data_IF_506230606602
#
_entry.id   IF_506230606602
#
_cell.length_a   1.000
_cell.length_b   1.000
_cell.length_c   1.000
_cell.angle_alpha   90.00
_cell.angle_beta   90.00
_cell.angle_gamma   90.00
#
_symmetry.space_group_name_H-M   'P 1'
#
loop_
_entity.id
_entity.type
_entity.pdbx_description
1 polymer ?
#
# COMPACT_ATOMS: atom_id res chain seq x y z
N UNK A 1 -1.07 -17.19 -5.48
CA UNK A 1 -0.25 -16.24 -4.20
C UNK A 1 -0.41 -16.98 -2.70
N UNK A 2 0.29 -16.49 -1.69
CA UNK A 2 -0.19 -16.76 -0.45
C UNK A 2 0.22 -15.05 0.49
N UNK A 3 -0.68 -15.25 0.91
CA UNK A 3 -0.55 -14.11 2.26
C UNK A 3 0.37 -14.68 3.33
N UNK A 4 1.67 -14.10 3.01
CA UNK A 4 2.47 -14.52 3.97
C UNK A 4 2.66 -13.76 5.41
N UNK A 5 2.18 -12.66 5.28
CA UNK A 5 2.23 -11.74 7.19
C UNK A 5 0.81 -10.87 6.86
N UNK A 6 0.42 -10.59 8.47
CA UNK A 6 -0.32 -9.39 8.70
C UNK A 6 -0.04 -9.15 9.67
N UNK A 7 -0.24 -7.83 9.35
CA UNK A 7 1.03 -6.61 9.99
C UNK A 7 0.00 -5.62 11.19
N UNK A 8 -0.26 -4.91 11.95
CA UNK A 8 -1.32 -4.12 12.81
C UNK A 8 -0.06 -3.32 13.41
N UNK A 9 -0.65 -2.41 13.64
CA UNK A 9 0.23 -1.37 14.67
C UNK A 9 -0.39 -0.70 15.16
N UNK A 10 0.42 -0.39 17.02
CA UNK A 10 -0.16 0.60 17.49
C UNK A 10 -0.14 1.70 17.51
N UNK A 11 -0.72 2.79 17.98
CA UNK A 11 -0.52 4.37 17.90
C UNK A 11 0.36 4.61 19.18
N UNK A 12 1.80 4.87 18.47
CA UNK A 12 2.76 5.11 19.38
C UNK A 12 3.71 6.36 18.90
N UNK A 13 4.54 6.66 19.72
CA UNK A 13 5.38 8.57 19.31
C UNK A 13 6.32 7.62 18.68
N UNK A 14 6.65 8.41 17.35
CA UNK A 14 8.17 7.95 16.74
C UNK A 14 9.33 9.15 17.99
N UNK A 15 10.56 8.52 17.85
CA UNK A 15 11.29 9.51 18.47
C UNK A 15 11.59 10.55 17.81
N UNK A 16 12.10 11.59 18.60
CA UNK A 16 12.29 12.95 18.48
C UNK A 16 10.31 13.66 17.71
N UNK A 17 9.34 13.16 17.59
CA UNK A 17 8.23 13.80 17.17
C UNK A 17 7.11 13.73 18.68
N UNK A 18 6.44 15.02 18.02
CA UNK A 18 5.42 15.07 19.09
C UNK A 18 4.07 14.35 18.63
N UNK A 19 3.78 14.27 17.51
CA UNK A 19 2.46 13.15 17.52
C UNK A 19 2.55 11.97 17.38
N UNK A 20 1.75 11.09 17.36
CA UNK A 20 1.49 9.52 17.13
C UNK A 20 1.14 8.71 15.67
N UNK A 21 1.97 7.90 15.52
CA UNK A 21 1.91 7.05 13.97
C UNK A 21 1.46 5.45 14.59
N UNK A 22 0.79 4.63 13.67
CA UNK A 22 1.17 3.48 13.90
C UNK A 22 1.80 2.70 12.76
N UNK A 23 3.34 3.30 11.90
CA UNK A 23 3.70 3.10 11.41
C UNK A 23 4.46 1.61 11.20
N UNK A 24 4.96 1.77 12.67
CA UNK A 24 5.75 0.48 13.68
C UNK A 24 4.28 -0.53 13.24
N UNK A 25 4.56 -1.51 12.50
CA UNK A 25 3.10 -2.66 12.71
C UNK A 25 4.43 -3.77 12.75
N UNK A 26 3.62 -4.86 13.30
CA UNK A 26 3.72 -5.97 13.50
C UNK A 26 3.46 -7.15 12.81
N UNK A 27 4.11 -8.23 12.64
CA UNK A 27 3.06 -9.56 12.33
C UNK A 27 2.10 -10.09 13.44
N UNK A 28 1.22 -10.35 13.11
CA UNK A 28 -0.01 -10.89 14.23
C UNK A 28 -0.42 -12.26 13.77
N UNK A 29 -0.30 -13.04 14.93
CA UNK A 29 -0.99 -14.49 15.18
C UNK A 29 -2.47 -14.68 15.38
N UNK A 30 -2.79 -15.61 14.71
CA UNK A 30 -4.23 -15.75 14.44
C UNK A 30 -4.89 -14.88 13.53
N UNK A 31 -6.42 -14.89 13.47
CA UNK A 31 -7.24 -14.27 12.48
C UNK A 31 -7.72 -12.92 12.78
N UNK A 32 -7.72 -12.09 11.75
CA UNK A 32 -8.02 -10.75 11.68
C UNK A 32 -9.53 -10.28 11.11
N UNK A 33 -10.17 -9.15 11.76
CA UNK A 33 -11.52 -8.90 10.76
C UNK A 33 -10.90 -7.78 9.97
N UNK A 34 -11.11 -7.57 8.56
CA UNK A 34 -11.42 -6.58 7.45
C UNK A 34 -12.97 -5.88 7.17
N UNK A 35 -12.58 -4.94 7.46
CA UNK A 35 -13.88 -4.23 7.34
C UNK A 35 -13.90 -2.82 6.34
N UNK A 36 -14.62 -2.11 5.85
CA UNK A 36 -14.34 -1.27 4.90
C UNK A 36 -13.47 0.09 4.95
N UNK A 37 -12.79 0.07 6.44
CA UNK A 37 -11.82 1.50 6.97
C UNK A 37 -10.45 0.19 7.24
N UNK A 38 -10.48 -0.53 6.67
CA UNK A 38 -9.25 -1.59 7.33
C UNK A 38 -9.30 -2.95 8.10
N UNK A 39 -8.19 -3.08 8.31
CA UNK A 39 -8.42 -4.19 9.89
C UNK A 39 -8.61 -3.43 10.95
N UNK A 40 -9.90 -4.29 11.77
CA UNK A 40 -9.69 -3.81 12.83
C UNK A 40 -9.11 -3.37 13.74
N UNK A 41 -8.80 -2.87 14.95
CA UNK A 41 -8.01 -2.90 15.87
C UNK A 41 -6.47 -1.58 15.31
N UNK A 42 -5.82 -1.62 13.95
CA UNK A 42 -5.27 -1.17 13.60
C UNK A 42 -5.22 0.68 13.81
N UNK A 43 -4.13 0.99 14.04
CA UNK A 43 -3.60 2.31 14.41
C UNK A 43 -3.48 3.17 12.86
N UNK A 44 -4.54 4.27 12.60
CA UNK A 44 -4.55 5.03 11.97
C UNK A 44 -4.17 6.37 12.38
N UNK A 45 -3.50 7.28 12.52
CA UNK A 45 -3.00 8.46 13.01
C UNK A 45 -3.41 9.50 12.30
N UNK A 46 -3.33 9.42 10.98
CA UNK A 46 -3.36 10.67 10.00
C UNK A 46 -4.46 10.49 9.14
N UNK A 47 -4.86 10.58 9.64
CA UNK A 47 -6.69 10.49 8.38
C UNK A 47 -6.66 11.45 7.23
N UNK A 48 -6.19 12.58 7.56
CA UNK A 48 -6.66 13.30 5.98
C UNK A 48 -5.37 12.79 5.42
N UNK A 49 -4.20 12.54 5.41
CA UNK A 49 -3.12 11.49 4.68
C UNK A 49 -3.12 10.30 4.79
N UNK A 50 -4.00 9.31 5.47
CA UNK A 50 -3.48 7.81 5.01
C UNK A 50 -5.13 7.17 5.85
N UNK A 51 -5.06 6.28 5.39
CA UNK A 51 -6.83 5.51 5.44
C UNK A 51 -7.75 6.00 4.84
N UNK A 52 -8.84 5.79 4.98
CA UNK A 52 -10.21 5.89 4.28
C UNK A 52 -10.08 4.79 3.14
N UNK A 53 -11.22 4.99 2.60
CA UNK A 53 -11.69 3.95 1.86
C UNK A 53 -10.95 3.46 0.43
N UNK A 54 -10.08 3.83 0.50
CA UNK A 54 -9.08 3.99 -0.98
C UNK A 54 -8.01 3.72 -0.40
N UNK A 55 -7.47 3.50 0.58
CA UNK A 55 -6.32 3.00 1.37
C UNK A 55 -6.61 2.32 3.03
N UNK A 56 -7.54 1.85 2.86
CA UNK A 56 -8.32 0.99 3.89
C UNK A 56 -7.23 -0.11 4.12
N UNK A 57 -6.48 -0.77 2.97
CA UNK A 57 -5.41 -1.80 3.14
C UNK A 57 -4.16 -0.99 2.50
N UNK A 58 -2.83 -1.69 3.12
CA UNK A 58 -1.54 -1.30 2.42
C UNK A 58 -0.97 -2.81 2.36
N UNK A 59 -0.90 -2.90 0.96
CA UNK A 59 0.17 -4.38 0.59
C UNK A 59 1.37 -4.18 -0.15
N UNK A 60 2.21 -4.79 0.74
CA UNK A 60 3.70 -5.31 0.59
C UNK A 60 3.85 -6.42 -0.39
N UNK A 61 4.61 -6.65 -1.53
CA UNK A 61 4.86 -7.44 -1.88
C UNK A 61 6.31 -8.66 -1.64
N UNK A 62 6.36 -9.73 -0.94
CA UNK A 62 7.50 -10.37 -0.48
C UNK A 62 8.92 -10.19 -1.04
N UNK A 63 8.49 -10.15 -2.55
CA UNK A 63 9.61 -10.13 -3.69
C UNK A 63 10.19 -8.63 -3.50
N UNK A 64 9.27 -7.65 -3.19
CA UNK A 64 10.00 -6.06 -2.92
C UNK A 64 10.57 -6.19 -2.13
N UNK A 65 10.20 -6.55 -0.71
CA UNK A 65 10.66 -6.82 0.85
C UNK A 65 11.83 -7.21 0.50
N UNK A 66 12.75 -8.59 -0.26
CA UNK A 66 13.47 -9.21 -0.50
C UNK A 66 14.56 -8.58 -0.93
N UNK A 67 13.87 -7.63 -2.32
CA UNK A 67 15.01 -6.88 -2.47
C UNK A 67 15.38 -5.65 -2.05
N UNK A 68 14.14 -4.92 -1.32
CA UNK A 68 14.41 -4.04 -0.13
C UNK A 68 15.66 -4.63 0.61
N UNK A 69 15.95 -5.79 0.93
CA UNK A 69 16.66 -6.29 2.17
C UNK A 69 17.99 -6.21 1.99
N UNK A 70 18.05 -6.68 0.22
CA UNK A 70 19.13 -6.95 -0.59
C UNK A 70 19.98 -5.15 -0.85
N UNK A 71 19.02 -4.84 -1.32
CA UNK A 71 19.28 -2.93 -1.59
C UNK A 71 19.98 -2.32 -0.46
N UNK A 72 19.18 -3.00 0.58
CA UNK A 72 19.72 -1.81 1.82
C UNK A 72 20.93 -2.51 2.86
N UNK A 73 21.41 -3.89 2.28
CA UNK A 73 22.26 -4.46 2.97
C UNK A 73 21.70 -4.94 4.78
N UNK A 74 20.43 -4.87 4.65
CA UNK A 74 20.15 -5.36 6.25
C UNK A 74 18.19 -6.19 6.05
N UNK A 75 18.05 -6.91 6.77
CA UNK A 75 16.69 -7.36 7.11
C UNK A 75 15.62 -5.95 6.92
N UNK A 76 14.90 -6.64 6.15
CA UNK A 76 13.23 -5.49 5.84
C UNK A 76 12.11 -6.86 6.13
N UNK A 77 11.95 -6.89 7.26
CA UNK A 77 10.86 -7.61 8.30
C UNK A 77 8.84 -6.65 7.82
N UNK A 78 8.65 -8.01 7.49
CA UNK A 78 6.94 -7.46 7.29
C UNK A 78 6.39 -6.08 8.40
N UNK A 79 6.06 -5.54 7.86
CA UNK A 79 5.07 -4.59 8.92
C UNK A 79 6.55 -3.31 8.60
N UNK A 80 7.27 -3.48 8.68
CA UNK A 80 8.54 -2.67 8.54
C UNK A 80 8.32 -0.96 7.89
N UNK A 81 7.62 -1.07 6.52
CA UNK A 81 6.95 -0.05 5.49
C UNK A 81 5.83 0.09 5.79
N UNK A 82 5.10 0.19 7.40
CA UNK A 82 3.90 0.29 7.45
C UNK A 82 2.67 -0.66 6.49
N UNK A 83 2.94 -1.89 5.72
CA UNK A 83 2.34 -2.04 5.22
C UNK A 83 1.35 -3.17 6.33
N UNK A 84 -0.32 -3.33 6.07
CA UNK A 84 -1.07 -4.55 6.52
C UNK A 84 -0.62 -5.82 5.54
N UNK A 85 -0.23 -5.96 5.11
CA UNK A 85 -0.29 -7.24 4.00
C UNK A 85 0.84 -7.60 3.42
N UNK A 86 1.46 -8.63 4.18
CA UNK A 86 2.47 -9.44 2.70
C UNK A 86 2.19 -10.33 2.06
N UNK A 87 2.25 -10.24 0.80
CA UNK A 87 2.17 -11.17 -0.06
C UNK A 87 3.43 -12.16 -0.97
N UNK A 88 3.15 -13.47 -0.45
CA UNK A 88 4.39 -13.87 -1.20
C UNK A 88 3.89 -14.39 -2.67
N UNK A 89 4.81 -14.28 -3.63
CA UNK A 89 4.94 -14.13 -4.86
C UNK A 89 4.83 -13.20 -5.86
N UNK A 90 4.40 -12.15 -4.92
CA UNK A 90 4.12 -10.51 -5.19
C UNK A 90 5.52 -9.67 -5.84
N UNK A 91 5.47 -9.21 -7.06
CA UNK A 91 6.27 -8.07 -7.16
C UNK A 91 5.82 -6.59 -7.43
N UNK A 92 5.43 -5.53 -6.61
CA UNK A 92 4.15 -4.55 -6.39
C UNK A 92 4.69 -4.30 -7.74
N UNK A 93 5.43 -3.98 -8.40
CA UNK A 93 5.93 -2.90 -10.07
C UNK A 93 4.81 -3.64 -10.94
N UNK A 94 4.33 -5.04 -10.73
CA UNK A 94 3.69 -5.95 -12.33
C UNK A 94 1.56 -5.86 -11.48
N UNK A 95 1.91 -4.91 -10.48
CA UNK A 95 0.60 -4.60 -10.20
C UNK A 95 -0.10 -3.02 -11.06
N UNK A 96 -1.15 -3.27 -11.78
CA UNK A 96 -1.94 -1.79 -11.99
C UNK A 96 -3.56 -1.79 -10.78
N UNK A 97 -3.58 -0.66 -11.15
CA UNK A 97 -4.91 0.17 -10.75
C UNK A 97 -6.17 -0.93 -10.91
N UNK A 98 -7.08 -0.98 -10.07
CA UNK A 98 -8.27 -1.74 -10.14
C UNK A 98 -8.12 -3.64 -10.53
N UNK A 99 -6.52 -3.74 -10.17
CA UNK A 99 -6.06 -5.22 -9.62
C UNK A 99 -6.89 -5.59 -8.59
N UNK A 100 -7.33 -7.27 -8.52
CA UNK A 100 -8.30 -7.69 -7.28
C UNK A 100 -7.01 -8.52 -6.67
N UNK A 101 -6.89 -9.05 -5.46
CA UNK A 101 -6.95 -9.66 -4.74
C UNK A 101 -7.49 -10.44 -3.66
N UNK A 102 -7.94 -11.96 -3.98
CA UNK A 102 -8.79 -12.37 -3.18
C UNK A 102 -8.60 -13.28 -2.44
N UNK A 103 -8.88 -13.31 -1.41
CA UNK A 103 -8.18 -14.66 0.36
C UNK A 103 -9.21 -14.70 0.83
N UNK A 104 -10.34 -16.10 0.24
CA UNK A 104 -11.42 -16.10 1.15
C UNK A 104 -12.41 -15.36 1.06
N UNK A 105 -13.00 -14.86 1.50
CA UNK A 105 -14.33 -14.08 1.48
C UNK A 105 -13.82 -12.08 1.02
N UNK A 106 -12.56 -11.81 1.61
CA UNK A 106 -11.84 -10.53 0.97
C UNK A 106 -11.59 -10.14 0.18
N UNK A 107 -12.32 -8.86 -0.32
CA UNK A 107 -11.57 -8.64 -1.89
C UNK A 107 -11.21 -7.82 -1.55
N UNK A 108 -9.83 -7.31 -2.10
CA UNK A 108 -8.99 -6.01 -2.19
C UNK A 108 -8.84 -5.51 -3.68
N UNK A 109 -9.01 -3.62 -3.99
CA UNK A 109 -8.70 -3.82 -5.38
C UNK A 109 -7.64 -2.36 -5.16
N UNK A 110 -6.63 -2.46 -6.03
CA UNK A 110 -5.47 -1.54 -5.74
C UNK A 110 -5.72 0.09 -6.58
N UNK A 111 -5.52 0.70 -5.90
CA UNK A 111 -6.66 2.31 -6.09
C UNK A 111 -5.27 3.22 -6.15
N UNK A 112 -3.72 2.72 -5.77
CA UNK A 112 -2.72 3.80 -5.70
C UNK A 112 -1.51 3.58 -5.16
N UNK A 113 -0.51 4.13 -5.44
CA UNK A 113 0.56 3.93 -4.76
C UNK A 113 1.00 4.34 -3.50
N UNK A 114 1.34 3.74 -2.92
CA UNK A 114 2.48 4.25 -1.33
C UNK A 114 3.09 5.56 -1.70
N UNK A 115 3.24 6.43 -1.22
CA UNK A 115 3.81 7.95 -1.39
C UNK A 115 4.75 8.20 -0.65
N UNK A 116 5.85 8.22 -0.71
CA UNK A 116 6.82 8.05 0.84
C UNK A 116 6.88 9.32 1.53
N UNK A 117 6.39 9.65 3.16
CA UNK A 117 6.28 10.79 3.62
C UNK A 117 6.99 10.56 4.86
N UNK A 118 7.28 11.97 5.45
CA UNK A 118 7.75 12.27 6.46
C UNK A 118 7.94 11.47 7.65
N UNK A 119 7.17 10.18 8.14
CA UNK A 119 6.98 9.21 9.12
C UNK A 119 7.67 8.36 8.81
N UNK A 120 7.70 7.92 7.52
CA UNK A 120 8.33 6.76 6.64
C UNK A 120 9.97 7.01 6.38
N UNK A 121 10.00 8.50 6.04
CA UNK A 121 11.68 8.51 6.32
C UNK A 121 12.38 8.45 7.54
N UNK A 122 11.38 9.00 8.70
CA UNK A 122 11.91 8.41 9.91
C UNK A 122 11.85 7.28 10.40
N UNK A 123 11.12 6.43 9.75
CA UNK A 123 10.44 4.95 10.25
C UNK A 123 12.39 4.33 10.14
N UNK A 124 12.64 4.65 8.72
CA UNK A 124 13.14 4.00 8.06
C UNK A 124 14.93 4.95 8.44
N UNK A 125 15.16 5.67 9.38
CA UNK A 125 16.16 6.28 10.03
C UNK A 125 17.27 6.87 8.68
N UNK A 126 16.75 6.65 7.73
CA UNK A 126 17.53 7.68 6.60
C UNK A 126 16.64 8.68 6.18
N UNK A 127 18.00 9.98 6.02
CA UNK A 127 16.98 11.17 5.78
C UNK A 127 16.83 11.10 4.07
N UNK A 128 17.89 9.90 3.01
CA UNK A 128 17.45 10.27 2.07
C UNK A 128 16.78 8.67 1.45
N UNK A 129 15.91 8.42 2.34
CA UNK A 129 15.45 7.07 2.09
C UNK A 129 14.01 7.35 1.26
N UNK A 130 12.77 8.58 1.17
CA UNK A 130 12.32 8.98 0.40
C UNK A 130 12.84 9.06 -0.89
N UNK A 131 13.66 9.71 -1.12
CA UNK A 131 14.59 9.88 -2.73
C UNK A 131 14.74 8.56 -3.31
N UNK A 132 15.91 7.02 -2.32
CA UNK A 132 15.82 6.20 -2.92
C UNK A 132 14.72 5.26 -3.12
N UNK A 133 13.60 5.48 -2.61
CA UNK A 133 12.35 4.64 -2.67
C UNK A 133 11.76 5.46 -4.09
N UNK A 134 11.35 6.17 -4.10
CA UNK A 134 11.06 7.02 -5.43
C UNK A 134 11.58 6.48 -6.60
N UNK A 135 13.25 6.51 -6.04
CA UNK A 135 14.20 6.45 -7.55
C UNK A 135 13.30 4.70 -7.64
N UNK A 136 13.59 4.03 -7.00
CA UNK A 136 13.68 2.67 -6.63
C UNK A 136 12.81 2.10 -7.80
N UNK A 137 10.90 2.86 -7.66
CA UNK A 137 10.36 2.69 -8.86
C UNK A 137 9.33 1.33 -8.41
N UNK A 138 9.75 1.16 -7.25
CA UNK A 138 9.10 -0.09 -6.35
C UNK A 138 7.94 0.08 -5.18
N UNK A 139 7.03 0.96 -5.38
CA UNK A 139 5.93 1.54 -4.32
C UNK A 139 5.27 0.54 -3.51
N UNK A 140 4.86 0.62 -2.41
CA UNK A 140 3.59 -0.31 -1.74
C UNK A 140 2.49 0.32 -2.47
N UNK A 141 1.33 -0.85 -2.54
CA UNK A 141 -0.38 -0.54 -3.03
C UNK A 141 -0.98 -0.89 -1.83
N UNK A 142 -1.86 0.81 -2.28
CA UNK A 142 -2.81 1.19 -1.46
C UNK A 142 -4.10 0.29 -2.06
N UNK A 143 -4.88 -0.58 -1.40
CA UNK A 143 -6.10 -0.55 -1.85
C UNK A 143 -7.45 -0.31 -1.04
N UNK A 144 -8.83 -0.45 -1.63
CA UNK A 144 -9.73 -0.38 -0.83
C UNK A 144 -10.61 -2.01 -0.86
N UNK A 145 -11.45 -1.80 0.12
CA UNK A 145 -12.06 -3.05 0.59
C UNK A 145 -13.39 -3.37 -0.45
N UNK A 146 -13.87 -4.21 -1.44
CA UNK A 146 -14.86 -4.23 -2.16
C UNK A 146 -15.51 -5.43 -1.62
N UNK A 147 -15.11 -6.35 -0.70
CA UNK A 147 -15.70 -7.37 0.34
C UNK A 147 -15.17 -7.70 1.64
N UNK A 148 -15.57 -6.89 2.45
CA UNK A 148 -14.49 -7.46 3.76
C UNK A 148 -14.83 -8.82 4.43
N UNK A 149 -14.30 -9.24 5.65
CA UNK A 149 -13.94 -10.69 6.13
C UNK A 149 -12.87 -10.98 7.17
N UNK A 150 -12.23 -12.05 7.63
CA UNK A 150 -11.51 -12.27 8.32
C UNK A 150 -10.41 -12.93 7.37
N UNK A 151 -9.05 -13.12 7.82
CA UNK A 151 -8.26 -13.31 6.79
C UNK A 151 -6.50 -13.91 8.06
N UNK A 152 -5.72 -14.73 7.94
CA UNK A 152 -5.03 -15.37 8.61
C UNK A 152 -3.69 -15.17 7.70
N UNK A 153 -2.69 -15.08 8.43
CA UNK A 153 -1.74 -15.76 7.61
C UNK A 153 -1.16 -17.15 7.02
N UNK A 154 -1.15 -17.39 5.84
CA UNK A 154 -1.27 -18.61 5.65
C UNK A 154 -2.09 -18.76 3.85
N UNK A 155 -2.97 -17.60 4.11
CA UNK A 155 -4.19 -17.72 3.42
C UNK A 155 -3.85 -18.27 2.01
N UNK A 156 -4.42 -18.46 0.90
CA UNK A 156 -4.50 -18.80 -0.54
C UNK A 156 -4.84 -17.39 -0.73
N UNK A 157 -4.18 -16.81 -1.88
CA UNK A 157 -4.69 -15.52 -2.28
C UNK A 157 -4.22 -15.67 -3.88
N UNK A 158 -5.26 -15.37 -4.46
CA UNK A 158 -5.35 -15.30 -5.76
C UNK A 158 -5.37 -13.67 -6.85
N UNK A 159 -5.25 -13.78 -7.80
CA UNK A 159 -5.10 -12.50 -8.29
C UNK A 159 -5.51 -11.98 -9.41
N UNK A 160 -6.55 -11.38 -9.67
CA UNK A 160 -7.23 -10.85 -11.22
C UNK A 160 -7.52 -9.37 -11.68
N UNK A 161 -6.61 -9.64 -12.53
CA UNK A 161 -5.84 -8.35 -13.34
C UNK A 161 -7.51 -7.36 -13.69
N UNK A 162 -7.16 -5.94 -13.66
CA UNK A 162 -7.93 -5.47 -14.00
C UNK A 162 -8.07 -5.20 -15.82
N UNK A 163 -9.43 -5.57 -16.06
CA UNK A 163 -9.59 -5.72 -17.91
C UNK A 163 -9.60 -4.45 -18.24
N UNK A 164 -9.48 -3.27 -17.49
CA UNK A 164 -9.63 -2.25 -18.41
C UNK A 164 -8.34 -1.17 -18.74
N UNK A 165 -8.27 -0.05 -18.54
CA UNK A 165 -6.97 0.88 -18.61
C UNK A 165 -5.67 0.53 -17.88
N UNK A 166 -4.61 0.13 -18.05
CA UNK A 166 -3.53 -0.26 -17.46
C UNK A 166 -3.05 1.01 -16.98
N UNK A 167 -2.84 1.17 -16.41
CA UNK A 167 -2.05 1.98 -14.88
C UNK A 167 -1.40 1.56 -13.94
N UNK A 168 -0.23 1.35 -13.64
CA UNK A 168 1.08 0.66 -13.02
C UNK A 168 1.01 1.66 -11.84
N UNK A 169 1.04 0.77 -10.25
CA UNK A 169 1.20 0.98 -8.91
C UNK A 169 2.46 2.25 -9.17
N UNK A 170 3.48 1.77 -9.84
CA UNK A 170 4.57 2.59 -10.18
C UNK A 170 4.17 4.01 -11.10
N UNK A 171 3.69 3.87 -11.91
CA UNK A 171 3.17 5.31 -12.61
C UNK A 171 2.11 6.24 -11.60
N UNK A 172 1.13 5.56 -11.11
CA UNK A 172 0.87 6.53 -10.00
C UNK A 172 1.62 7.48 -9.08
N UNK A 173 2.92 6.43 -8.74
CA UNK A 173 3.90 7.59 -7.45
C UNK A 173 4.66 8.16 -8.81
N UNK A 174 4.93 8.34 -9.91
CA UNK A 174 5.54 8.74 -11.00
C UNK A 174 4.48 10.37 -11.24
N UNK A 175 3.62 10.18 -11.41
CA UNK A 175 2.47 10.70 -11.73
C UNK A 175 2.10 12.06 -10.68
N UNK A 176 2.34 11.79 -9.11
CA UNK A 176 1.75 12.48 -8.22
C UNK A 176 3.23 13.85 -7.95
N UNK A 177 1.75 14.97 -8.16
CA UNK A 177 1.82 16.00 -8.58
C UNK A 177 2.67 16.76 -9.53
N UNK A 178 2.61 15.68 -10.80
CA UNK A 178 2.60 16.26 -12.27
C UNK A 178 2.24 16.76 -12.75
N UNK A 179 2.08 17.27 -13.61
CA UNK A 179 0.91 17.58 -14.97
C UNK A 179 1.22 16.65 -15.99
N UNK A 180 -0.51 15.82 -16.42
CA UNK A 180 -0.07 14.66 -17.20
C UNK A 180 -0.40 15.39 -18.20
N UNK A 181 0.00 14.45 -19.74
CA UNK A 181 -0.53 14.84 -21.03
C UNK A 181 -1.85 14.37 -21.01
N UNK A 182 -2.53 14.90 -21.95
CA UNK A 182 -4.56 14.75 -21.97
C UNK A 182 -4.18 13.12 -22.32
N UNK A 183 -3.71 12.74 -22.66
CA UNK A 183 -3.46 10.90 -23.03
C UNK A 183 -3.14 10.06 -21.83
N UNK A 184 -2.90 10.10 -20.96
CA UNK A 184 -2.31 10.16 -19.54
C UNK A 184 -3.42 10.25 -18.62
N UNK A 185 -3.70 11.27 -18.65
CA UNK A 185 -5.07 12.03 -18.05
C UNK A 185 -6.64 10.85 -17.95
N UNK A 186 -6.86 10.73 -18.98
CA UNK A 186 -7.60 10.38 -19.82
C UNK A 186 -7.41 8.87 -19.80
N UNK A 187 -6.36 7.89 -19.39
CA UNK A 187 -6.13 6.70 -18.88
C UNK A 187 -6.30 6.80 -17.79
N UNK A 188 -5.70 7.49 -16.81
CA UNK A 188 -5.86 7.55 -15.68
C UNK A 188 -7.35 7.31 -15.27
N UNK A 189 -8.13 8.10 -15.68
CA UNK A 189 -9.25 8.18 -15.45
C UNK A 189 -10.42 7.51 -16.16
N UNK A 190 -10.20 6.50 -16.65
CA UNK A 190 -10.53 5.12 -17.15
C UNK A 190 -10.14 4.36 -16.16
N UNK A 191 -8.90 4.06 -14.86
CA UNK A 191 -8.63 3.15 -13.83
C UNK A 191 -9.61 3.52 -12.84
N UNK A 192 -9.96 2.85 -11.88
CA UNK A 192 -10.51 2.83 -10.54
C UNK A 192 -9.51 3.53 -9.67
N UNK A 193 -8.91 4.40 -10.07
CA UNK A 193 -8.03 4.98 -9.18
C UNK A 193 -8.89 5.78 -7.86
N UNK A 194 -7.63 5.84 -6.53
CA UNK A 194 -7.76 6.67 -5.62
C UNK A 194 -8.76 7.84 -6.00
N UNK A 195 -9.48 8.26 -5.31
CA UNK A 195 -10.71 9.33 -5.37
C UNK A 195 -10.10 10.91 -5.04
N UNK A 196 -8.81 11.31 -4.61
CA UNK A 196 -8.49 12.42 -4.41
C UNK A 196 -7.54 12.29 -5.95
N UNK A 197 -7.26 11.78 -6.42
CA UNK A 197 -6.10 11.54 -7.69
C UNK A 197 -7.44 12.29 -8.73
N UNK A 198 -8.24 11.34 -8.84
CA UNK A 198 -9.59 11.28 -9.69
C UNK A 198 -10.38 12.71 -9.62
N UNK A 199 -10.26 13.17 -8.59
CA UNK A 199 -10.54 14.39 -7.97
C UNK A 199 -9.80 15.81 -8.97
N UNK A 200 -8.96 15.79 -8.56
CA UNK A 200 -7.24 16.79 -9.34
C UNK A 200 -7.29 16.02 -10.58
N UNK A 201 -7.70 15.03 -11.26
CA UNK A 201 -7.55 14.84 -12.87
C UNK A 201 -8.69 15.49 -13.51
N UNK A 202 -9.76 15.33 -12.84
CA UNK A 202 -11.34 16.15 -13.26
C UNK A 202 -10.99 17.65 -13.34
N UNK A 203 -10.66 18.33 -12.20
CA UNK A 203 -10.28 19.79 -11.74
C UNK A 203 -9.15 20.36 -12.84
N UNK A 204 -8.65 19.78 -14.06
CA UNK A 204 -8.09 20.02 -14.99
C UNK A 204 -8.99 20.54 -16.09
#
# INVERSE_FOLDING_TARGET
MKLHAVCIGQAEKLPGKSYKTGIFKIPVTGSVLIDAEGIVGDAICNRKHHGGVDQAIYIEGLETLNWWAETLEKPVDPGTFGENLVIAGLDNRDVNIGDRFTIGEVILEATSARIPCATFTARMQDPTFARRYTKAARPGIYCRVISGGTVTAGDTVSYDPFEGSKVSVPETMAAFRKRLSEETRQRFLAAPIHYKLRRELEAY
#
